data_IF_411945745165
#
_entry.id   IF_411945745165
#
_cell.length_a   1.000
_cell.length_b   1.000
_cell.length_c   1.000
_cell.angle_alpha   90.00
_cell.angle_beta   90.00
_cell.angle_gamma   90.00
#
_symmetry.space_group_name_H-M   'P 1'
#
loop_
_entity.id
_entity.type
_entity.pdbx_description
1 polymer ?
#
# COMPACT_ATOMS: atom_id res chain seq x y z
N UNK A 1 -2.00 22.13 15.98
CA UNK A 1 -1.76 21.63 14.24
C UNK A 1 -3.16 20.64 14.17
N UNK A 2 -3.57 20.89 13.15
CA UNK A 2 -4.97 20.22 12.29
C UNK A 2 -3.73 18.97 11.62
N UNK A 3 -4.65 17.81 11.87
CA UNK A 3 -4.24 16.38 11.29
C UNK A 3 -3.64 16.58 10.22
N UNK A 4 -2.64 16.34 9.75
CA UNK A 4 -2.09 16.43 8.05
C UNK A 4 -2.83 14.82 7.28
N UNK A 5 -3.87 15.05 6.63
CA UNK A 5 -4.17 14.08 5.49
C UNK A 5 -4.53 14.48 4.16
N UNK A 6 -4.72 13.42 3.00
CA UNK A 6 -4.78 13.25 1.79
C UNK A 6 -6.58 12.32 1.68
N UNK A 7 -7.31 13.04 0.95
CA UNK A 7 -8.32 12.03 0.97
C UNK A 7 -8.65 12.06 -0.91
N UNK A 8 -9.26 10.65 -1.00
CA UNK A 8 -9.61 10.78 -2.53
C UNK A 8 -10.85 9.56 -2.68
N UNK A 9 -11.50 9.81 -3.67
CA UNK A 9 -12.22 8.78 -3.96
C UNK A 9 -12.10 8.12 -4.87
N UNK A 10 -12.35 6.72 -5.35
CA UNK A 10 -12.50 5.80 -6.02
C UNK A 10 -14.13 5.11 -5.82
N UNK A 11 -14.37 4.25 -7.41
CA UNK A 11 -15.31 3.56 -7.71
C UNK A 11 -14.69 2.47 -7.77
N UNK A 12 -15.26 1.11 -7.44
CA UNK A 12 -14.61 -0.26 -7.85
C UNK A 12 -15.37 -0.50 -9.07
N UNK A 13 -14.17 -0.75 -10.02
CA UNK A 13 -14.28 -1.13 -11.21
C UNK A 13 -14.50 -2.42 -11.83
N UNK A 14 -15.11 -2.59 -12.88
CA UNK A 14 -15.47 -4.25 -13.43
C UNK A 14 -14.25 -4.73 -13.00
N UNK A 15 -12.71 -4.08 -13.47
CA UNK A 15 -11.40 -4.70 -13.69
C UNK A 15 -10.77 -5.64 -11.98
N UNK A 16 -11.28 -4.74 -10.96
CA UNK A 16 -10.86 -4.69 -10.07
C UNK A 16 -11.71 -5.73 -8.93
N UNK A 17 -13.16 -6.08 -9.34
CA UNK A 17 -13.70 -7.11 -8.75
C UNK A 17 -13.16 -8.47 -8.99
N UNK A 18 -13.78 -9.45 -8.28
CA UNK A 18 -13.83 -10.66 -8.35
C UNK A 18 -14.89 -11.18 -9.06
N UNK A 19 -15.13 -12.33 -9.77
CA UNK A 19 -16.22 -13.20 -10.13
C UNK A 19 -17.47 -13.20 -8.89
N UNK A 20 -16.96 -13.01 -7.93
CA UNK A 20 -18.66 -12.61 -7.09
C UNK A 20 -19.21 -11.51 -7.00
N UNK A 21 -18.31 -10.32 -7.80
CA UNK A 21 -19.02 -8.98 -7.90
C UNK A 21 -17.89 -8.51 -6.25
N UNK A 22 -16.68 -9.20 -5.67
CA UNK A 22 -16.20 -8.44 -4.80
C UNK A 22 -14.79 -7.42 -5.13
N UNK A 23 -14.35 -6.94 -4.12
CA UNK A 23 -13.18 -6.08 -4.50
C UNK A 23 -12.30 -6.51 -4.22
N UNK A 24 -11.04 -7.03 -5.10
CA UNK A 24 -9.71 -7.80 -4.91
C UNK A 24 -9.23 -6.90 -3.65
N UNK A 25 -8.35 -7.56 -2.90
CA UNK A 25 -7.48 -7.04 -2.11
C UNK A 25 -6.24 -6.51 -2.97
N UNK A 26 -5.83 -7.36 -3.73
CA UNK A 26 -4.70 -6.68 -4.73
C UNK A 26 -4.87 -5.29 -4.82
N UNK A 27 -6.41 -5.12 -5.38
CA UNK A 27 -7.58 -3.80 -6.08
C UNK A 27 -6.99 -2.61 -5.43
N UNK A 28 -7.79 -3.25 -4.32
CA UNK A 28 -7.86 -2.16 -3.04
C UNK A 28 -6.30 -1.68 -2.68
N UNK A 29 -5.26 -2.51 -2.24
CA UNK A 29 -3.69 -2.07 -2.28
C UNK A 29 -3.07 -1.03 -3.25
N UNK A 30 -3.47 -1.51 -4.94
CA UNK A 30 -3.27 -0.15 -5.99
C UNK A 30 -3.78 0.87 -5.48
N UNK A 31 -5.52 0.53 -5.30
CA UNK A 31 -5.62 2.76 -4.81
C UNK A 31 -4.89 3.15 -3.74
N UNK A 32 -4.62 3.06 -2.67
CA UNK A 32 -3.72 3.06 -1.67
C UNK A 32 -2.44 3.46 -2.18
N UNK A 33 -2.00 2.64 -2.53
CA UNK A 33 -0.44 3.41 -3.53
C UNK A 33 -0.34 4.42 -3.85
N UNK A 34 -1.69 4.31 -4.60
CA UNK A 34 -1.97 5.65 -5.69
C UNK A 34 -2.31 7.34 -4.86
N UNK A 35 -3.39 7.29 -4.02
CA UNK A 35 -3.79 8.02 -3.00
C UNK A 35 -2.32 8.05 -1.76
N UNK A 36 -1.93 7.50 -1.36
CA UNK A 36 -0.05 7.49 -0.98
C UNK A 36 0.79 8.58 -1.66
N UNK A 37 0.55 8.31 -3.41
CA UNK A 37 1.67 9.03 -4.02
C UNK A 37 1.10 10.63 -4.48
N UNK A 38 -0.19 10.71 -4.67
CA UNK A 38 -0.77 11.23 -4.96
C UNK A 38 -0.82 12.72 -3.33
N UNK A 39 -0.71 11.63 -2.68
CA UNK A 39 -0.81 12.63 -1.12
C UNK A 39 1.15 13.09 -1.07
N UNK A 40 1.92 12.43 -1.03
CA UNK A 40 3.14 13.10 -1.05
C UNK A 40 3.53 14.41 -2.18
N UNK A 41 2.68 14.15 -3.88
CA UNK A 41 2.88 14.71 -4.74
C UNK A 41 2.08 16.51 -4.48
N UNK A 42 1.08 16.29 -3.56
CA UNK A 42 0.48 17.36 -3.14
C UNK A 42 1.23 18.48 -1.78
N UNK A 43 1.93 17.74 -1.69
CA UNK A 43 3.09 18.23 -1.15
C UNK A 43 4.30 18.53 -1.36
N UNK A 44 4.70 18.59 -3.01
CA UNK A 44 5.80 18.94 -3.54
C UNK A 44 6.56 17.62 -3.90
N UNK A 45 6.51 16.36 -3.31
CA UNK A 45 7.16 15.25 -3.59
C UNK A 45 7.18 14.35 -4.80
N UNK A 46 7.17 15.25 -5.84
CA UNK A 46 6.91 14.37 -7.34
C UNK A 46 7.68 14.22 -7.49
N UNK A 47 7.97 13.04 -9.09
CA UNK A 47 8.88 12.70 -9.41
C UNK A 47 10.30 13.14 -9.61
N UNK A 48 10.23 14.74 -10.06
CA UNK A 48 11.16 15.36 -10.15
C UNK A 48 12.03 15.37 -8.84
N UNK A 49 11.26 15.68 -7.49
CA UNK A 49 11.70 15.80 -6.23
C UNK A 49 12.45 14.52 -5.94
N UNK A 50 12.06 13.39 -6.68
CA UNK A 50 12.32 12.00 -5.82
C UNK A 50 13.74 11.56 -6.12
N UNK A 51 13.96 12.08 -7.64
CA UNK A 51 15.32 11.97 -8.88
C UNK A 51 16.54 13.01 -8.38
N UNK A 52 16.20 14.30 -8.04
CA UNK A 52 16.95 15.63 -7.40
C UNK A 52 17.51 15.06 -6.02
N UNK A 53 16.68 14.45 -5.15
CA UNK A 53 17.05 13.77 -3.89
C UNK A 53 17.49 12.17 -3.73
N UNK A 54 17.82 12.00 -5.41
CA UNK A 54 17.89 10.02 -5.70
C UNK A 54 17.56 9.43 -4.61
N UNK A 55 16.25 9.59 -3.67
CA UNK A 55 16.08 8.67 -3.27
C UNK A 55 14.41 7.84 -3.86
N UNK A 56 14.34 6.67 -3.16
CA UNK A 56 13.06 6.27 -3.42
C UNK A 56 12.15 5.71 -1.83
N UNK A 57 10.94 5.52 -1.66
CA UNK A 57 10.07 5.07 -1.08
C UNK A 57 9.78 3.09 -1.56
N UNK A 58 10.35 2.05 -0.29
CA UNK A 58 9.69 1.40 -0.83
C UNK A 58 9.03 0.99 0.21
N UNK A 59 7.59 -0.56 -0.02
CA UNK A 59 7.35 -1.03 0.89
C UNK A 59 7.72 -2.23 1.49
N UNK A 60 8.08 -1.84 2.94
CA UNK A 60 8.80 -2.52 3.53
C UNK A 60 7.62 -3.86 4.19
N UNK A 61 6.82 -3.59 4.64
CA UNK A 61 5.53 -4.18 5.53
C UNK A 61 4.46 -3.41 5.01
N UNK A 62 3.13 -4.22 4.95
CA UNK A 62 2.01 -3.89 4.56
C UNK A 62 1.23 -5.12 5.23
N UNK A 63 0.00 -4.25 5.89
CA UNK A 63 -1.54 -5.15 6.96
C UNK A 63 -2.40 -4.65 5.97
N UNK A 64 -3.95 -5.17 5.44
CA UNK A 64 -4.99 -4.77 5.08
C UNK A 64 -6.07 -6.05 6.28
N UNK A 65 -6.49 -4.94 6.65
CA UNK A 65 -7.90 -5.44 7.52
C UNK A 65 -9.22 -4.96 6.67
N UNK A 66 -10.41 -5.90 6.55
CA UNK A 66 -11.55 -5.51 6.01
C UNK A 66 -12.46 -5.70 7.32
N UNK A 67 -12.96 -4.71 7.02
CA UNK A 67 -14.43 -4.98 7.92
C UNK A 67 -15.58 -5.30 7.28
N UNK A 68 -15.52 -5.40 6.32
CA UNK A 68 -16.58 -5.86 5.42
C UNK A 68 -15.72 -5.44 3.91
N UNK A 69 -15.62 -6.86 2.54
CA UNK A 69 -15.07 -5.92 1.52
C UNK A 69 -16.25 -5.80 0.42
N UNK A 70 -15.90 -4.45 -0.17
CA UNK A 70 -16.40 -3.40 -1.12
C UNK A 70 -17.05 -4.61 -2.10
N UNK A 71 -17.77 -3.81 -2.84
CA UNK A 71 -18.60 -4.59 -3.84
C UNK A 71 -18.36 -3.43 -5.23
N UNK A 72 -18.20 -4.68 -6.59
CA UNK A 72 -18.63 -3.53 -8.11
C UNK A 72 -19.49 -2.67 -7.88
N UNK A 73 -18.78 -1.52 -8.27
CA UNK A 73 -19.86 0.22 -8.34
C UNK A 73 -19.81 0.85 -7.28
N UNK A 74 -19.67 0.44 -6.02
CA UNK A 74 -19.06 0.65 -5.33
C UNK A 74 -18.67 2.00 -4.80
N UNK A 75 -18.65 2.93 -4.37
CA UNK A 75 -18.13 4.53 -4.05
C UNK A 75 -17.43 3.94 -2.72
N UNK A 76 -16.13 4.44 -2.78
CA UNK A 76 -14.78 4.62 -1.44
C UNK A 76 -14.58 5.82 -1.43
N UNK A 77 -14.74 6.16 -0.52
CA UNK A 77 -12.92 7.43 0.47
C UNK A 77 -11.92 6.71 1.33
N UNK A 78 -10.97 7.05 0.39
CA UNK A 78 -9.61 6.92 0.71
C UNK A 78 -9.16 7.76 1.88
N UNK A 79 -8.79 7.69 2.70
CA UNK A 79 -7.96 8.97 3.54
C UNK A 79 -6.72 8.48 4.16
N UNK A 80 -5.93 9.01 3.69
CA UNK A 80 -4.13 8.44 4.08
C UNK A 80 -3.61 9.38 4.66
N UNK A 81 -2.66 9.13 6.07
CA UNK A 81 -2.24 10.02 6.45
C UNK A 81 -0.54 9.34 7.37
N UNK A 82 0.65 10.14 6.71
CA UNK A 82 1.36 9.87 7.20
C UNK A 82 2.16 10.03 8.62
N UNK A 83 2.74 9.34 9.46
CA UNK A 83 3.54 9.48 10.79
C UNK A 83 4.93 9.43 10.57
N UNK A 84 5.90 10.42 11.08
CA UNK A 84 7.57 10.23 10.76
C UNK A 84 8.29 9.45 11.54
N UNK A 85 8.72 8.55 11.08
CA UNK A 85 8.94 7.52 11.70
C UNK A 85 10.70 8.01 11.95
N UNK A 86 11.40 7.74 13.35
CA UNK A 86 12.40 8.02 13.94
C UNK A 86 13.76 7.15 13.62
N UNK A 87 13.13 5.82 12.56
CA UNK A 87 13.64 4.61 12.71
C UNK A 87 13.69 4.01 10.70
N UNK A 88 14.29 5.24 10.09
CA UNK A 88 13.90 5.24 8.52
C UNK A 88 12.63 4.40 8.12
N UNK A 89 11.96 3.94 8.85
CA UNK A 89 10.37 3.58 8.44
C UNK A 89 9.29 4.53 8.56
N UNK A 90 8.85 5.16 7.65
CA UNK A 90 7.18 5.64 7.58
C UNK A 90 6.54 5.03 7.88
N UNK A 91 5.63 5.10 8.84
CA UNK A 91 4.26 4.78 9.23
C UNK A 91 3.28 5.36 8.58
N UNK A 92 2.54 4.73 7.66
CA UNK A 92 1.14 5.16 6.99
C UNK A 92 -0.05 4.37 7.01
N UNK A 93 -0.68 5.06 7.34
CA UNK A 93 -2.09 4.00 7.72
C UNK A 93 -3.06 5.35 6.59
N UNK A 94 -3.77 4.66 6.22
CA UNK A 94 -4.88 4.54 5.20
C UNK A 94 -6.46 3.78 5.64
N UNK A 95 -7.54 4.56 5.34
CA UNK A 95 -8.87 4.31 6.12
C UNK A 95 -9.56 4.21 4.72
N UNK A 96 -9.96 3.35 4.91
CA UNK A 96 -11.42 3.44 3.40
C UNK A 96 -12.76 3.13 3.94
N UNK A 97 -13.85 4.38 3.68
CA UNK A 97 -15.19 4.69 4.20
C UNK A 97 -16.15 4.01 2.75
N UNK A 98 -16.91 3.85 2.70
CA UNK A 98 -18.13 3.70 2.16
C UNK A 98 -19.32 5.49 2.09
N UNK A 99 -20.18 5.25 1.42
CA UNK A 99 -20.20 6.59 1.02
C UNK A 99 -21.28 7.00 1.90
N UNK A 100 -21.83 6.13 2.82
CA UNK A 100 -22.18 6.76 4.57
C UNK A 100 -21.02 6.96 5.47
N UNK A 101 -20.08 6.99 4.89
CA UNK A 101 -18.78 7.26 6.02
C UNK A 101 -18.34 6.47 6.71
N UNK A 102 -18.73 4.93 6.72
CA UNK A 102 -18.82 3.52 7.34
C UNK A 102 -17.02 3.07 7.02
N UNK A 103 -16.49 3.05 8.06
CA UNK A 103 -15.32 2.41 7.77
C UNK A 103 -15.82 0.62 7.04
N UNK A 104 -14.99 0.33 6.04
CA UNK A 104 -15.05 -0.62 5.20
C UNK A 104 -13.44 -1.35 5.54
N UNK A 105 -12.38 -0.83 5.27
CA UNK A 105 -11.24 -1.22 5.80
C UNK A 105 -10.32 -0.43 6.27
N UNK A 106 -8.86 -1.00 6.74
CA UNK A 106 -7.84 -0.07 7.07
C UNK A 106 -6.38 -1.40 6.26
N UNK A 107 -5.52 0.31 5.84
CA UNK A 107 -4.50 -0.28 5.09
C UNK A 107 -3.16 0.04 6.13
N UNK A 108 -2.70 -0.48 7.15
CA UNK A 108 -1.12 -0.13 7.67
C UNK A 108 -0.02 -0.68 6.72
N UNK A 109 0.78 0.48 6.10
CA UNK A 109 2.10 0.34 4.98
C UNK A 109 3.32 0.79 6.23
N UNK A 110 4.46 -0.32 6.18
CA UNK A 110 5.62 0.41 7.05
C UNK A 110 6.76 1.07 5.45
N UNK A 111 6.69 2.02 5.01
CA UNK A 111 7.97 2.82 4.26
C UNK A 111 8.87 2.79 4.11
N UNK A 112 10.23 2.23 3.75
CA UNK A 112 11.01 2.41 3.60
C UNK A 112 12.20 3.69 2.48
N UNK A 113 12.38 4.67 3.23
CA UNK A 113 13.35 5.74 2.49
C UNK A 113 14.61 5.10 2.18
N UNK A 114 15.60 4.62 0.90
CA UNK A 114 16.58 4.40 0.59
C UNK A 114 16.93 5.66 -0.90
N UNK A 115 18.58 5.25 -0.50
CA UNK A 115 19.38 5.93 -1.68
C UNK A 115 18.97 5.16 -3.03
N UNK A 116 18.55 5.57 -4.21
CA UNK A 116 18.22 5.17 -5.57
C UNK A 116 19.60 4.67 -5.93
N UNK A 117 21.32 5.01 -5.49
CA UNK A 117 22.06 4.56 -6.18
C UNK A 117 23.03 3.36 -5.62
N UNK A 118 22.55 3.83 -3.96
CA UNK A 118 23.23 2.70 -3.03
C UNK A 118 22.07 1.23 -2.98
N UNK A 119 20.87 1.93 -2.73
CA UNK A 119 20.13 0.98 -2.18
C UNK A 119 19.94 0.92 -0.53
N UNK A 120 20.94 1.61 -0.20
CA UNK A 120 21.07 1.97 1.26
C UNK A 120 19.88 2.46 1.81
N UNK A 121 19.36 2.04 3.15
CA UNK A 121 17.91 2.64 3.60
C UNK A 121 18.45 3.97 4.79
N UNK A 122 18.14 4.75 3.92
CA UNK A 122 18.28 6.37 4.96
C UNK A 122 17.33 6.44 6.12
N UNK A 123 18.10 6.41 7.37
CA UNK A 123 17.24 6.77 8.63
C UNK A 123 16.70 7.84 8.69
N UNK A 124 17.18 8.89 7.95
CA UNK A 124 16.45 10.67 8.12
C UNK A 124 16.63 10.66 6.87
N UNK A 125 15.61 11.52 6.29
CA UNK A 125 15.63 12.38 4.89
C UNK A 125 16.59 13.73 5.59
N UNK A 126 17.81 13.95 3.93
CA UNK A 126 18.12 15.29 4.42
C UNK A 126 17.16 16.39 3.99
N UNK A 127 16.02 16.54 4.11
CA UNK A 127 15.00 17.36 3.31
C UNK A 127 14.02 17.23 4.32
N UNK A 128 13.33 18.31 4.17
CA UNK A 128 12.20 18.42 4.94
C UNK A 128 10.80 18.84 4.41
N UNK A 129 9.40 18.15 4.37
CA UNK A 129 8.48 18.90 4.10
C UNK A 129 7.55 19.19 5.10
N UNK A 130 7.18 20.55 4.76
CA UNK A 130 6.52 21.28 5.75
C UNK A 130 5.33 20.75 6.32
N UNK A 131 4.41 20.48 7.05
CA UNK A 131 3.01 20.18 7.40
C UNK A 131 2.66 18.75 6.61
N UNK A 132 3.63 17.57 5.89
CA UNK A 132 3.10 16.12 5.39
C UNK A 132 3.28 15.69 6.48
N UNK A 133 3.87 15.43 7.62
CA UNK A 133 3.87 14.45 8.85
C UNK A 133 3.06 14.73 10.14
N UNK A 134 2.48 13.84 10.59
CA UNK A 134 2.02 13.72 12.05
C UNK A 134 2.66 13.38 12.72
N UNK A 135 2.66 13.88 14.13
CA UNK A 135 3.49 13.49 15.38
C UNK A 135 2.83 11.96 15.58
N UNK A 136 1.75 11.42 15.42
CA UNK A 136 1.13 10.25 15.48
C UNK A 136 -0.48 9.84 14.70
N UNK A 137 -0.37 8.72 14.60
CA UNK A 137 -1.18 8.21 13.06
C UNK A 137 -1.64 6.68 13.93
N UNK A 138 -2.97 6.77 14.28
CA UNK A 138 -3.71 6.13 14.64
C UNK A 138 -3.88 5.03 13.55
N UNK A 139 -4.66 3.52 13.98
CA UNK A 139 -5.49 2.48 13.51
C UNK A 139 -4.12 1.53 12.95
N UNK A 140 -2.96 0.98 13.62
CA UNK A 140 -2.07 -0.10 13.34
C UNK A 140 -2.78 -1.01 13.33
N UNK A 141 -2.18 -1.69 12.41
CA UNK A 141 -2.52 -3.25 12.37
C UNK A 141 -1.56 -4.36 12.87
N UNK A 142 -1.42 -5.36 13.33
CA UNK A 142 -0.67 -6.27 13.50
C UNK A 142 0.01 -6.60 11.90
N UNK A 143 1.39 -6.39 12.05
CA UNK A 143 2.18 -6.32 10.76
C UNK A 143 3.23 -7.39 10.83
N UNK A 144 2.81 -8.68 11.90
CA UNK A 144 3.72 -9.62 12.57
C UNK A 144 3.29 -10.98 11.42
N UNK A 145 4.34 -11.12 10.66
CA UNK A 145 4.62 -12.38 9.50
C UNK A 145 5.49 -14.01 10.24
N UNK A 146 4.36 -14.32 10.17
CA UNK A 146 4.98 -15.81 10.99
C UNK A 146 6.24 -16.30 9.52
N UNK A 147 7.13 -16.84 9.76
CA UNK A 147 8.16 -17.80 9.45
C UNK A 147 7.70 -19.21 9.17
N UNK A 148 7.12 -19.26 8.02
CA UNK A 148 6.79 -20.88 7.53
C UNK A 148 8.44 -21.46 7.77
N UNK A 149 8.89 -22.46 8.01
CA UNK A 149 10.02 -23.56 8.49
C UNK A 149 9.86 -24.03 7.21
N UNK A 150 9.16 -24.69 6.73
CA UNK A 150 8.87 -25.73 5.50
C UNK A 150 7.89 -25.22 4.03
N UNK A 151 9.04 -24.86 3.35
CA UNK A 151 8.47 -24.58 2.13
C UNK A 151 8.39 -25.47 1.34
N UNK A 152 7.28 -25.61 0.10
CA UNK A 152 7.12 -26.54 -0.97
C UNK A 152 7.51 -25.79 -1.84
N UNK A 153 7.81 -26.09 -3.08
CA UNK A 153 7.88 -24.59 -4.19
C UNK A 153 6.25 -24.96 -5.00
N UNK A 154 5.72 -24.25 -5.27
CA UNK A 154 4.50 -24.47 -5.80
C UNK A 154 4.16 -23.82 -6.91
N UNK A 155 5.25 -23.57 -7.55
CA UNK A 155 5.59 -23.48 -9.27
C UNK A 155 6.86 -22.13 -9.72
N UNK A 156 7.04 -22.08 -10.59
CA UNK A 156 7.68 -20.67 -10.85
C UNK A 156 7.20 -19.31 -11.51
N UNK A 157 7.04 -18.22 -11.30
CA UNK A 157 6.65 -17.16 -12.09
C UNK A 157 7.81 -16.55 -12.49
N UNK A 158 7.90 -16.34 -14.08
CA UNK A 158 8.24 -15.17 -14.72
C UNK A 158 7.84 -13.77 -14.84
N UNK A 159 9.09 -12.69 -14.18
CA UNK A 159 8.48 -11.35 -14.13
C UNK A 159 8.07 -10.67 -15.59
N UNK A 160 7.62 -10.45 -15.69
CA UNK A 160 6.90 -9.74 -17.22
C UNK A 160 7.08 -8.09 -16.88
N UNK A 161 7.18 -7.45 -18.23
CA UNK A 161 7.13 -5.76 -18.32
C UNK A 161 5.70 -5.57 -17.48
N UNK A 162 5.30 -5.78 -17.72
CA UNK A 162 3.70 -5.16 -16.91
C UNK A 162 3.53 -5.72 -15.93
N UNK A 163 4.31 -6.53 -15.20
CA UNK A 163 4.56 -6.11 -13.50
C UNK A 163 5.47 -5.08 -12.84
N UNK A 164 6.25 -4.86 -13.48
CA UNK A 164 7.58 -3.82 -13.24
C UNK A 164 6.71 -2.23 -13.26
N UNK A 165 6.98 -2.02 -11.73
CA UNK A 165 6.80 -0.63 -11.92
C UNK A 165 8.03 0.58 -12.65
N UNK A 166 7.74 2.14 -11.69
CA UNK A 166 8.76 2.77 -12.55
C UNK A 166 10.13 2.66 -11.97
N UNK A 167 10.15 1.88 -10.56
CA UNK A 167 11.75 1.89 -10.50
C UNK A 167 12.49 0.44 -10.93
N UNK A 168 11.61 -0.49 -11.89
CA UNK A 168 12.07 -0.94 -12.59
C UNK A 168 11.96 -2.39 -11.55
N UNK A 169 11.36 -2.30 -10.31
CA UNK A 169 10.92 -3.78 -9.87
C UNK A 169 9.41 -4.59 -9.54
N UNK A 170 9.35 -5.60 -10.18
CA UNK A 170 7.94 -5.91 -9.48
C UNK A 170 7.35 -5.37 -8.77
N UNK A 171 6.24 -4.66 -9.25
CA UNK A 171 5.29 -3.90 -8.56
C UNK A 171 4.86 -4.43 -7.15
N UNK A 172 4.90 -4.17 -6.18
CA UNK A 172 4.40 -4.65 -4.75
C UNK A 172 3.24 -5.84 -4.67
N UNK A 173 2.60 -4.87 -5.69
CA UNK A 173 0.75 -5.05 -5.40
C UNK A 173 0.45 -6.54 -6.30
N UNK A 174 1.81 -6.81 -7.46
CA UNK A 174 2.01 -7.32 -8.71
C UNK A 174 2.26 -8.53 -8.11
N UNK A 175 3.59 -8.79 -7.37
CA UNK A 175 3.93 -9.74 -6.34
C UNK A 175 3.26 -10.18 -5.46
N UNK A 176 2.37 -9.39 -4.59
CA UNK A 176 1.27 -10.16 -3.58
C UNK A 176 0.06 -10.72 -4.65
N UNK A 177 -0.11 -10.37 -5.35
CA UNK A 177 -1.01 -11.11 -6.53
C UNK A 177 -0.58 -12.58 -6.82
N UNK A 178 0.59 -12.88 -7.08
CA UNK A 178 1.37 -13.79 -7.72
C UNK A 178 2.07 -14.82 -6.89
N UNK A 179 2.01 -14.29 -5.58
CA UNK A 179 2.71 -15.02 -4.37
C UNK A 179 1.32 -15.39 -3.56
N UNK A 180 0.00 -15.15 -3.66
CA UNK A 180 -1.65 -15.45 -2.80
C UNK A 180 -1.36 -17.04 -2.55
N UNK A 181 -0.74 -17.73 -1.12
CA UNK A 181 -1.16 -18.70 -0.50
C UNK A 181 -2.25 -18.66 -0.61
N UNK A 182 -2.77 -19.68 -1.44
CA UNK A 182 -4.18 -20.18 -1.43
C UNK A 182 -3.68 -21.28 0.41
N UNK A 183 -4.85 -21.01 1.21
CA UNK A 183 -4.88 -21.89 2.51
C UNK A 183 -5.60 -23.06 1.98
N UNK A 184 -5.87 -24.02 2.46
CA UNK A 184 -6.48 -24.84 2.60
C UNK A 184 -8.15 -24.67 2.11
N UNK A 185 -8.45 -23.57 3.01
CA UNK A 185 -9.88 -22.92 3.44
C UNK A 185 -10.36 -22.44 1.91
N UNK A 186 -9.38 -21.99 0.92
CA UNK A 186 -9.80 -20.99 -0.50
C UNK A 186 -9.77 -22.27 -1.15
N UNK A 187 -9.47 -23.28 -1.57
CA UNK A 187 -9.87 -25.04 -2.39
C UNK A 187 -11.26 -24.84 -2.27
N UNK A 188 -12.00 -24.66 -1.42
CA UNK A 188 -13.52 -25.09 -1.43
C UNK A 188 -14.47 -23.76 -2.14
N UNK A 189 -14.00 -23.13 -2.73
CA UNK A 189 -14.17 -22.05 -3.66
C UNK A 189 -14.41 -22.32 -5.31
N UNK A 190 -13.25 -23.21 -5.71
CA UNK A 190 -13.10 -23.91 -6.90
C UNK A 190 -14.00 -25.28 -7.61
N UNK A 191 -14.62 -25.98 -6.87
CA UNK A 191 -15.16 -27.12 -7.04
C UNK A 191 -16.73 -26.72 -7.18
#
# INVERSE_FOLDING_TARGET
MEPNFYTETATVLNADADFRSLLKPSALLRYVEQVSADHARAFGMDDKFFRDHNVAFLVGKQALQFVRVPRRTEALTLTTRAEHSRRGAIKRITTVTDAAGKLVATVDCRWILVDRTSGHIMREPNWTVENFWNETVEGELSLHTHRCKELTSAGECRASYSLCDLNGHINNVSAKTTNLRFSSSTRRLLS
#
